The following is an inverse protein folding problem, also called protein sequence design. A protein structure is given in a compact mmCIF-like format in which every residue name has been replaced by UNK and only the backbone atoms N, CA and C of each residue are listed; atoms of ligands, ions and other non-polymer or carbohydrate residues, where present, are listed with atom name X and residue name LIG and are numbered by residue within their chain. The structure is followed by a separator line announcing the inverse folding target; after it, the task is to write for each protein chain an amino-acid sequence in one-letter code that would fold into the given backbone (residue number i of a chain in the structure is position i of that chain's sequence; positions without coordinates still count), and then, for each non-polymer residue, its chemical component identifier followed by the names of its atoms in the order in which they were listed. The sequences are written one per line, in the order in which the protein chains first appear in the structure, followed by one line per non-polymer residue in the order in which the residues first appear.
data_IF_868056875041
#
_entry.id   IF_868056875041
#
_cell.length_a   1.000
_cell.length_b   1.000
_cell.length_c   1.000
_cell.angle_alpha   90.00
_cell.angle_beta   90.00
_cell.angle_gamma   90.00
#
_symmetry.space_group_name_H-M   'P 1'
#
loop_
_entity.id
_entity.type
_entity.pdbx_description
1 polymer ?
#
# COMPACT_ATOMS: atom_id res chain seq x y z
N UNK A 1 -21.61 -29.23 34.50
CA UNK A 1 -20.10 -30.42 34.24
C UNK A 1 -19.64 -29.59 35.05
N UNK A 2 -19.12 -29.91 36.56
CA UNK A 2 -18.17 -29.03 37.02
C UNK A 2 -16.22 -29.11 36.68
N UNK A 3 -16.16 -27.97 36.21
CA UNK A 3 -14.65 -27.35 35.29
C UNK A 3 -13.74 -26.88 36.49
N UNK A 4 -13.60 -28.08 37.61
CA UNK A 4 -12.29 -28.27 38.58
C UNK A 4 -10.98 -28.28 37.36
N UNK A 5 -10.22 -27.62 38.06
CA UNK A 5 -8.81 -28.11 37.62
C UNK A 5 -8.21 -26.68 35.92
N UNK A 6 -9.25 -25.78 35.78
CA UNK A 6 -8.88 -25.41 34.58
C UNK A 6 -8.18 -24.00 34.70
N UNK A 7 -6.75 -23.99 35.47
CA UNK A 7 -5.67 -22.97 35.75
C UNK A 7 -5.33 -21.77 34.69
N UNK A 8 -6.11 -21.76 33.18
CA UNK A 8 -5.62 -21.52 32.12
C UNK A 8 -6.29 -21.84 30.84
N UNK A 9 -7.58 -21.58 30.44
CA UNK A 9 -7.90 -22.03 29.22
C UNK A 9 -8.52 -20.66 29.02
N UNK A 10 -7.46 -19.55 28.77
CA UNK A 10 -7.54 -18.20 27.98
C UNK A 10 -7.88 -18.91 26.89
N UNK A 11 -9.10 -19.27 26.46
CA UNK A 11 -9.70 -19.45 25.23
C UNK A 11 -9.45 -17.74 24.32
N UNK A 12 -7.74 -18.06 23.58
CA UNK A 12 -7.45 -16.81 22.56
C UNK A 12 -8.76 -16.57 21.48
N UNK A 13 -9.80 -15.33 22.25
CA UNK A 13 -10.57 -14.81 21.12
C UNK A 13 -10.83 -15.04 20.22
N UNK A 14 -11.03 -15.39 19.24
CA UNK A 14 -10.59 -15.26 18.02
C UNK A 14 -10.75 -13.95 17.00
N UNK A 15 -9.60 -13.00 16.82
CA UNK A 15 -9.75 -12.49 15.98
C UNK A 15 -9.72 -12.19 14.91
N UNK A 16 -10.34 -11.58 14.45
CA UNK A 16 -10.35 -11.36 12.72
C UNK A 16 -9.39 -10.39 12.16
N UNK A 17 -8.18 -10.97 10.86
CA UNK A 17 -7.51 -10.03 10.65
C UNK A 17 -8.05 -9.18 9.56
N UNK A 18 -8.20 -7.67 9.81
CA UNK A 18 -8.93 -6.97 8.51
C UNK A 18 -7.82 -6.33 7.68
N UNK A 19 -7.95 -6.54 6.62
CA UNK A 19 -8.14 -5.78 5.33
C UNK A 19 -8.17 -4.61 5.03
N UNK A 20 -7.28 -3.52 5.20
CA UNK A 20 -8.25 -2.07 4.49
C UNK A 20 -7.85 -2.30 3.17
N UNK A 21 -9.07 -2.28 2.19
CA UNK A 21 -8.90 -1.83 0.96
C UNK A 21 -8.44 -0.62 0.79
N UNK A 22 -7.73 -0.31 -0.39
CA UNK A 22 -7.12 1.11 -0.57
C UNK A 22 -7.88 1.98 -1.61
N UNK A 23 -8.10 3.35 -1.08
CA UNK A 23 -9.41 4.15 -1.49
C UNK A 23 -8.71 5.21 -2.45
N UNK A 24 -9.72 5.80 -2.92
CA UNK A 24 -9.29 7.25 -3.86
C UNK A 24 -9.39 8.22 -2.85
N UNK A 25 -8.22 9.45 -3.22
CA UNK A 25 -7.89 10.77 -2.33
C UNK A 25 -8.75 11.74 -3.40
N UNK A 26 -8.71 13.00 -2.54
CA UNK A 26 -8.88 13.91 -3.22
C UNK A 26 -7.85 14.66 -4.21
N UNK A 27 -8.39 14.79 -5.39
CA UNK A 27 -7.35 14.74 -6.31
C UNK A 27 -6.69 13.84 -7.49
N UNK A 28 -7.33 12.55 -6.77
CA UNK A 28 -6.99 11.13 -7.12
C UNK A 28 -7.90 10.19 -7.46
N UNK A 29 -8.24 9.42 -8.38
CA UNK A 29 -9.19 8.81 -8.17
C UNK A 29 -8.38 7.33 -7.69
N UNK A 30 -9.13 6.21 -7.27
CA UNK A 30 -8.34 4.96 -6.99
C UNK A 30 -7.50 4.41 -8.45
N UNK A 31 -8.36 4.40 -9.40
CA UNK A 31 -7.87 3.77 -11.01
C UNK A 31 -6.21 4.68 -10.83
N UNK A 32 -6.62 5.92 -10.94
CA UNK A 32 -5.07 6.35 -11.31
C UNK A 32 -3.99 5.96 -10.04
N UNK A 33 -4.43 6.10 -8.95
CA UNK A 33 -3.35 5.92 -8.01
C UNK A 33 -2.59 4.04 -8.21
N UNK A 34 -3.76 3.15 -8.58
CA UNK A 34 -3.43 1.93 -8.80
C UNK A 34 -2.45 1.73 -10.42
N UNK A 35 -3.08 2.61 -10.82
CA UNK A 35 -1.91 2.40 -12.39
C UNK A 35 -0.52 3.27 -12.25
N UNK A 36 -0.27 4.34 -11.31
CA UNK A 36 0.69 4.80 -11.06
C UNK A 36 1.47 3.72 -10.12
N UNK A 37 0.71 3.34 -9.37
CA UNK A 37 1.49 2.03 -8.15
C UNK A 37 2.21 0.80 -8.82
N UNK A 38 1.45 0.71 -10.33
CA UNK A 38 1.77 -0.64 -10.54
C UNK A 38 2.40 -0.30 -12.35
N UNK A 39 3.06 0.69 -12.64
CA UNK A 39 3.88 1.00 -13.51
C UNK A 39 5.35 0.17 -13.12
N UNK A 40 5.90 -0.05 -14.14
CA UNK A 40 7.10 -1.18 -14.13
C UNK A 40 8.41 -0.09 -13.65
N UNK A 41 9.35 -0.81 -13.08
CA UNK A 41 10.73 0.59 -12.96
C UNK A 41 11.43 0.75 -14.09
N UNK A 42 11.50 -0.33 -15.37
CA UNK A 42 12.09 0.19 -16.15
C UNK A 42 11.38 2.12 -17.03
N UNK A 43 9.99 1.65 -16.70
CA UNK A 43 9.12 3.13 -17.32
C UNK A 43 9.43 3.96 -16.79
N UNK A 44 9.62 4.28 -15.10
CA UNK A 44 10.13 4.95 -14.09
C UNK A 44 11.02 5.33 -14.34
N UNK A 45 12.04 4.79 -14.60
CA UNK A 45 13.58 4.80 -14.79
C UNK A 45 13.62 5.91 -15.74
N UNK A 46 13.06 5.58 -17.33
CA UNK A 46 12.60 6.31 -18.28
C UNK A 46 12.56 8.20 -17.91
N UNK A 47 10.91 7.96 -17.57
CA UNK A 47 10.37 9.22 -17.05
C UNK A 47 11.45 10.04 -16.03
N UNK A 48 12.18 9.44 -15.09
CA UNK A 48 13.16 9.92 -14.36
C UNK A 48 14.44 10.95 -14.86
N UNK A 49 14.81 9.75 -15.82
CA UNK A 49 15.66 10.26 -17.08
C UNK A 49 15.46 11.34 -17.83
N UNK A 50 14.25 11.27 -18.42
CA UNK A 50 13.87 12.86 -18.94
C UNK A 50 13.68 14.10 -18.45
N UNK A 51 12.88 13.66 -17.19
CA UNK A 51 13.20 14.82 -15.97
C UNK A 51 14.39 15.39 -15.82
N UNK A 52 14.99 14.72 -15.42
CA UNK A 52 16.75 14.81 -15.47
C UNK A 52 17.07 15.74 -16.59
N UNK A 53 16.93 15.47 -17.80
CA UNK A 53 17.66 16.24 -18.97
C UNK A 53 16.40 17.39 -19.41
N UNK A 54 15.27 17.44 -19.12
CA UNK A 54 14.38 18.80 -19.20
C UNK A 54 15.05 19.40 -18.16
N UNK A 55 15.06 19.44 -16.96
CA UNK A 55 15.84 20.42 -16.02
C UNK A 55 16.98 20.67 -16.04
N UNK A 56 17.87 19.95 -16.68
CA UNK A 56 19.42 20.16 -17.24
C UNK A 56 19.35 21.61 -18.41
N UNK A 57 18.35 21.44 -19.11
CA UNK A 57 18.25 21.68 -20.94
C UNK A 57 17.65 23.03 -19.98
N UNK A 58 16.62 23.21 -19.36
CA UNK A 58 16.00 24.58 -18.62
C UNK A 58 16.57 25.27 -17.79
N UNK A 59 17.49 25.22 -17.46
CA UNK A 59 18.70 25.76 -16.61
C UNK A 59 19.65 26.24 -17.22
N UNK A 60 19.89 25.97 -18.36
CA UNK A 60 20.94 26.82 -19.05
C UNK A 60 19.93 28.08 -19.92
#
# INVERSE_FOLDING_TARGET
MHKKGITEEIAKKRTRRSVKHQRAIVGASWEVIKAKRNQKPEMREAARAQALLEIETHKG
#
